data_IF_445359034249
#
_entry.id   IF_445359034249
#
_cell.length_a   1.000
_cell.length_b   1.000
_cell.length_c   1.000
_cell.angle_alpha   90.00
_cell.angle_beta   90.00
_cell.angle_gamma   90.00
#
_symmetry.space_group_name_H-M   'P 1'
#
loop_
_entity.id
_entity.type
_entity.pdbx_description
1 polymer ?
#
# COMPACT_ATOMS: atom_id res chain seq x y z
N UNK A 1 -14.18 15.63 -23.53
CA UNK A 1 -13.24 15.22 -22.85
C UNK A 1 -13.59 14.41 -21.68
N UNK A 2 -14.92 14.56 -20.92
CA UNK A 2 -15.89 13.61 -19.90
C UNK A 2 -15.89 12.09 -20.61
N UNK A 3 -16.69 12.16 -22.01
CA UNK A 3 -16.49 10.75 -22.34
C UNK A 3 -15.44 9.83 -22.61
N UNK A 4 -14.24 10.44 -22.78
CA UNK A 4 -13.09 9.70 -22.53
C UNK A 4 -12.42 8.89 -21.41
N UNK A 5 -12.70 10.29 -20.63
CA UNK A 5 -12.21 9.28 -19.25
C UNK A 5 -12.92 8.23 -18.70
N UNK A 6 -14.67 8.63 -18.83
CA UNK A 6 -15.47 7.26 -17.87
C UNK A 6 -15.38 6.44 -18.78
N UNK A 7 -15.01 5.99 -20.59
CA UNK A 7 -14.78 4.95 -20.56
C UNK A 7 -13.48 4.41 -20.27
N UNK A 8 -12.62 5.17 -19.99
CA UNK A 8 -11.14 4.56 -19.56
C UNK A 8 -11.35 3.74 -17.73
N UNK A 9 -12.24 4.53 -17.01
CA UNK A 9 -12.57 4.55 -15.62
C UNK A 9 -13.37 2.66 -15.92
N UNK A 10 -14.41 2.90 -17.07
CA UNK A 10 -14.96 1.64 -16.84
C UNK A 10 -14.08 0.32 -17.48
N UNK A 11 -12.74 0.92 -18.00
CA UNK A 11 -12.34 -0.50 -19.05
C UNK A 11 -11.57 -0.94 -17.91
N UNK A 12 -10.84 0.21 -17.06
CA UNK A 12 -10.47 -0.06 -15.50
C UNK A 12 -11.40 -1.27 -14.34
N UNK A 13 -12.23 -1.00 -14.75
CA UNK A 13 -13.15 -1.36 -13.37
C UNK A 13 -13.05 -2.86 -14.00
N UNK A 14 -13.83 -2.63 -15.39
CA UNK A 14 -13.52 -4.46 -15.96
C UNK A 14 -12.65 -4.93 -15.98
N UNK A 15 -11.20 -4.41 -16.24
CA UNK A 15 -10.19 -5.73 -16.02
C UNK A 15 -9.96 -5.52 -14.63
N UNK A 16 -9.89 -5.00 -14.02
CA UNK A 16 -10.26 -5.23 -12.16
C UNK A 16 -11.24 -6.26 -11.76
N UNK A 17 -12.22 -6.27 -12.55
CA UNK A 17 -13.36 -7.16 -12.03
C UNK A 17 -12.91 -8.78 -12.66
N UNK A 18 -12.76 -8.85 -13.80
CA UNK A 18 -12.25 -9.96 -14.25
C UNK A 18 -11.06 -10.83 -13.83
N UNK A 19 -10.04 -9.60 -13.34
CA UNK A 19 -8.83 -10.20 -12.24
C UNK A 19 -9.33 -11.02 -11.31
N UNK A 20 -10.25 -9.74 -10.41
CA UNK A 20 -10.54 -10.91 -9.46
C UNK A 20 -11.41 -11.90 -9.40
N UNK A 21 -12.00 -11.97 -10.61
CA UNK A 21 -13.56 -13.47 -10.49
C UNK A 21 -12.30 -14.39 -11.24
N UNK A 22 -11.15 -14.36 -11.72
CA UNK A 22 -10.28 -15.66 -12.38
C UNK A 22 -9.34 -16.14 -11.02
N UNK A 23 -9.03 -14.92 -10.16
CA UNK A 23 -7.88 -15.43 -9.16
C UNK A 23 -8.96 -16.38 -7.88
N UNK A 24 -10.23 -16.39 -8.33
CA UNK A 24 -11.31 -17.02 -7.69
C UNK A 24 -11.63 -16.26 -5.72
N UNK A 25 -12.02 -17.27 -5.04
CA UNK A 25 -11.81 -16.94 -3.60
C UNK A 25 -10.86 -16.33 -3.12
N UNK A 26 -10.85 -15.26 -2.52
CA UNK A 26 -10.09 -14.41 -1.74
C UNK A 26 -9.46 -12.91 -2.44
N UNK A 27 -9.60 -12.90 -3.44
CA UNK A 27 -9.09 -11.99 -4.59
C UNK A 27 -9.86 -10.70 -4.43
N UNK A 28 -9.18 -9.58 -3.64
CA UNK A 28 -9.59 -8.06 -3.13
C UNK A 28 -9.56 -7.42 -4.35
N UNK A 29 -10.63 -6.42 -4.51
CA UNK A 29 -10.97 -5.47 -5.83
C UNK A 29 -10.13 -4.29 -5.95
N UNK A 30 -9.83 -4.12 -4.11
CA UNK A 30 -8.34 -2.93 -3.82
C UNK A 30 -7.00 -3.49 -4.02
N UNK A 31 -6.85 -4.74 -3.96
CA UNK A 31 -5.69 -5.12 -4.09
C UNK A 31 -5.68 -5.54 -5.72
N UNK A 32 -6.04 -5.55 -6.71
CA UNK A 32 -5.89 -5.85 -8.07
C UNK A 32 -5.65 -4.38 -8.53
N UNK A 33 -7.02 -3.56 -8.23
CA UNK A 33 -6.28 -2.04 -8.54
C UNK A 33 -5.40 -1.69 -8.32
N UNK A 34 -4.30 -2.01 -7.20
CA UNK A 34 -3.80 -1.34 -6.68
C UNK A 34 -1.78 -2.01 -7.16
N UNK A 35 -2.06 -3.08 -7.61
CA UNK A 35 -1.72 -3.80 -9.03
C UNK A 35 -1.55 -3.15 -9.97
N UNK A 36 -2.47 -3.43 -10.44
CA UNK A 36 -2.92 -2.48 -11.81
C UNK A 36 -2.39 -1.15 -11.83
N UNK A 37 -2.19 -0.47 -10.35
CA UNK A 37 -1.96 1.09 -10.19
C UNK A 37 0.11 1.01 -10.53
N UNK A 38 0.45 0.10 -9.59
CA UNK A 38 1.98 -0.11 -9.51
C UNK A 38 2.21 -0.82 -10.55
N UNK A 39 1.50 -1.27 -11.88
CA UNK A 39 2.35 -1.64 -13.22
C UNK A 39 2.35 -0.58 -13.96
N UNK A 40 1.21 0.65 -13.78
CA UNK A 40 1.51 2.06 -14.28
C UNK A 40 2.88 2.72 -13.89
N UNK A 41 2.75 2.96 -12.64
CA UNK A 41 3.99 3.20 -12.05
C UNK A 41 5.11 2.99 -12.29
N UNK A 42 5.18 1.79 -12.38
CA UNK A 42 6.92 0.89 -12.89
C UNK A 42 6.65 1.22 -14.65
N UNK A 43 6.17 1.00 -15.28
CA UNK A 43 6.19 1.82 -16.75
C UNK A 43 6.46 2.84 -16.77
N UNK A 44 6.40 3.39 -16.22
CA UNK A 44 6.55 5.34 -16.51
C UNK A 44 7.55 5.43 -15.40
N UNK A 45 8.34 4.41 -14.51
CA UNK A 45 9.81 4.73 -13.59
C UNK A 45 9.86 5.61 -12.85
N UNK A 46 8.28 5.77 -12.16
CA UNK A 46 8.07 5.75 -10.66
C UNK A 46 8.65 5.14 -9.51
N UNK A 47 8.04 4.07 -9.67
CA UNK A 47 7.70 3.02 -8.69
C UNK A 47 8.32 1.77 -9.15
N UNK A 48 9.63 1.45 -9.48
CA UNK A 48 10.33 0.59 -9.48
C UNK A 48 10.42 -0.42 -8.38
N UNK A 49 9.87 -1.67 -8.23
CA UNK A 49 10.03 -2.86 -7.52
C UNK A 49 8.87 -2.68 -6.50
N UNK A 50 7.56 -1.72 -6.28
CA UNK A 50 6.91 -1.36 -6.03
C UNK A 50 5.88 -2.89 -5.45
N UNK A 51 5.43 -2.46 -4.86
CA UNK A 51 4.76 -4.24 -4.17
C UNK A 51 3.21 -3.75 -3.51
N UNK A 52 2.27 -4.45 -4.23
CA UNK A 52 0.87 -5.00 -3.15
C UNK A 52 1.01 -5.52 -1.70
N UNK A 53 0.70 -5.14 -0.46
CA UNK A 53 0.98 -5.49 0.52
C UNK A 53 -0.41 -4.67 1.24
N UNK A 54 -1.50 -5.65 1.19
CA UNK A 54 -2.48 -4.70 2.16
C UNK A 54 -2.82 -5.45 3.60
N UNK A 55 -3.06 -4.43 4.12
CA UNK A 55 -3.03 -5.31 5.73
C UNK A 55 -4.07 -4.07 6.34
N UNK A 56 -4.77 -3.90 7.17
CA UNK A 56 -5.78 -3.42 8.16
C UNK A 56 -5.56 -3.37 9.66
N UNK A 57 -5.07 -2.82 10.16
CA UNK A 57 -5.07 -2.66 11.41
C UNK A 57 -5.88 -2.27 12.43
N UNK A 58 -6.81 -2.62 13.14
CA UNK A 58 -8.30 -2.65 14.23
C UNK A 58 -7.59 -1.13 15.31
N UNK A 59 -8.49 -0.66 15.39
CA UNK A 59 -8.28 0.06 17.01
C UNK A 59 -9.05 -1.23 17.67
N UNK A 60 -9.33 -0.48 19.14
CA UNK A 60 -9.66 -1.75 20.03
C UNK A 60 -11.11 -1.56 19.91
N UNK A 61 -11.42 -0.89 19.36
CA UNK A 61 -13.08 -0.72 18.75
C UNK A 61 -13.08 -1.92 17.51
N UNK A 62 -12.15 -2.25 16.68
CA UNK A 62 -12.71 -2.79 15.61
C UNK A 62 -12.60 -1.75 14.54
N UNK A 63 -12.53 -0.44 14.31
CA UNK A 63 -12.44 0.24 13.64
C UNK A 63 -11.30 0.26 12.99
N UNK A 64 -10.88 0.71 11.54
CA UNK A 64 -9.25 0.68 11.03
C UNK A 64 -8.36 1.80 11.64
N UNK A 65 -7.51 1.30 12.07
CA UNK A 65 -6.64 2.04 12.61
C UNK A 65 -5.90 2.83 12.46
N UNK A 66 -5.18 2.13 11.40
CA UNK A 66 -4.40 2.69 10.06
C UNK A 66 -4.25 1.48 8.67
N UNK A 67 -4.28 1.85 7.13
CA UNK A 67 -4.10 0.53 6.38
C UNK A 67 -2.44 1.05 5.60
N UNK A 68 -2.22 -0.06 5.38
CA UNK A 68 -1.65 -0.09 4.04
C UNK A 68 -1.75 -0.87 2.70
N UNK A 69 -1.93 -0.81 1.60
CA UNK A 69 -2.07 -1.07 0.39
C UNK A 69 -0.35 -1.95 -0.21
N UNK A 70 0.13 -1.46 -0.44
CA UNK A 70 0.97 -1.35 -1.07
C UNK A 70 2.45 -0.50 -0.25
N UNK A 71 3.48 -1.00 -0.97
CA UNK A 71 4.81 -0.02 -0.79
C UNK A 71 6.23 -0.46 -1.56
N UNK A 72 7.15 0.44 -1.88
CA UNK A 72 8.48 0.94 -2.50
C UNK A 72 9.32 0.73 -1.54
N UNK A 73 10.29 0.40 -1.62
CA UNK A 73 11.96 0.53 -1.16
C UNK A 73 12.34 0.72 -2.60
N UNK A 74 13.28 2.41 -1.85
CA UNK A 74 13.82 2.61 -3.25
C UNK A 74 15.20 2.82 -2.54
N UNK A 75 16.37 2.24 -3.89
CA UNK A 75 17.78 2.69 -3.36
C UNK A 75 18.08 1.60 -2.12
N UNK A 76 17.71 0.58 -2.02
CA UNK A 76 17.66 -0.19 -1.06
C UNK A 76 19.10 -0.76 -1.30
N UNK A 77 20.01 -0.80 -0.14
CA UNK A 77 21.29 -1.47 0.09
C UNK A 77 21.19 -2.51 1.50
N UNK A 78 22.76 -3.39 0.96
CA UNK A 78 22.97 -3.99 2.55
C UNK A 78 23.94 -3.87 3.20
N UNK A 79 23.94 -3.83 4.48
CA UNK A 79 25.40 -4.40 4.86
C UNK A 79 25.70 -5.70 5.14
N UNK A 80 26.87 -5.85 5.99
CA UNK A 80 28.24 -6.83 5.77
C UNK A 80 27.31 -7.71 6.49
N UNK A 81 26.25 -7.40 7.29
CA UNK A 81 25.57 -8.56 7.72
C UNK A 81 24.04 -9.24 6.91
N UNK A 82 23.78 -8.56 5.75
CA UNK A 82 22.89 -8.77 4.93
C UNK A 82 21.91 -8.40 5.57
N UNK A 83 21.83 -7.38 6.44
CA UNK A 83 20.38 -6.73 6.48
C UNK A 83 20.18 -5.32 5.37
N UNK A 84 18.96 -5.61 5.25
CA UNK A 84 18.53 -4.15 4.21
C UNK A 84 17.91 -3.30 4.80
N UNK A 85 18.54 -2.04 4.09
CA UNK A 85 18.19 -1.01 4.24
C UNK A 85 17.87 -0.31 2.95
N UNK A 86 17.34 1.01 3.04
CA UNK A 86 16.23 2.07 2.13
C UNK A 86 16.78 3.71 2.05
N UNK A 87 16.92 4.09 0.85
CA UNK A 87 16.93 5.51 0.73
C UNK A 87 15.69 6.57 1.00
N UNK A 88 14.86 5.66 0.25
CA UNK A 88 13.23 6.10 0.23
C UNK A 88 12.12 4.96 0.29
N UNK A 89 10.81 5.27 1.13
CA UNK A 89 9.81 4.53 1.19
C UNK A 89 8.62 5.18 0.32
N UNK A 90 8.42 5.14 -0.37
CA UNK A 90 6.80 4.67 -1.28
C UNK A 90 5.84 3.95 -0.47
N UNK A 91 4.96 4.36 0.30
CA UNK A 91 3.65 3.94 1.02
C UNK A 91 2.40 3.90 0.26
N UNK A 92 1.66 3.13 -0.23
CA UNK A 92 0.38 3.16 -1.28
C UNK A 92 -1.20 3.16 -0.23
N UNK A 93 -1.76 3.91 -0.27
CA UNK A 93 -3.48 3.76 -0.31
C UNK A 93 -3.94 4.00 -1.20
N UNK A 94 -4.76 2.77 -1.46
CA UNK A 94 -5.52 2.88 -2.72
C UNK A 94 -7.17 3.03 -2.45
N UNK A 95 -7.83 3.66 -3.76
CA UNK A 95 -9.29 3.96 -3.43
C UNK A 95 -9.75 3.34 -4.70
N UNK A 96 -10.75 2.30 -4.60
CA UNK A 96 -11.72 1.76 -5.70
C UNK A 96 -12.79 1.76 -5.64
N UNK A 97 -13.68 1.81 -6.20
CA UNK A 97 -15.11 2.13 -6.74
C UNK A 97 -15.28 1.32 -7.50
N UNK A 98 -15.89 0.25 -7.55
CA UNK A 98 -16.27 -0.84 -8.86
C UNK A 98 -17.54 -0.38 -9.58
N UNK A 99 -18.34 0.78 -8.80
CA UNK A 99 -19.99 0.86 -9.10
C UNK A 99 -20.14 2.09 -9.63
N UNK A 100 -19.32 3.35 -9.49
CA UNK A 100 -19.42 4.73 -9.87
C UNK A 100 -18.28 4.86 -10.83
N UNK A 101 -18.44 5.77 -11.45
CA UNK A 101 -17.20 6.46 -11.90
C UNK A 101 -17.31 8.17 -11.75
N UNK A 102 -17.99 8.59 -11.23
CA UNK A 102 -18.24 9.91 -10.67
C UNK A 102 -17.56 9.93 -9.09
N UNK A 103 -16.70 9.02 -8.69
CA UNK A 103 -16.16 9.07 -7.36
C UNK A 103 -15.15 9.87 -7.29
N UNK A 104 -15.84 11.19 -6.78
CA UNK A 104 -14.58 12.02 -6.23
C UNK A 104 -13.93 11.87 -4.88
N UNK A 105 -12.49 12.00 -4.90
CA UNK A 105 -11.96 11.66 -3.44
C UNK A 105 -11.65 13.18 -2.55
N UNK A 106 -12.54 13.14 -1.73
CA UNK A 106 -12.84 14.28 -0.71
C UNK A 106 -11.40 14.75 0.02
N UNK A 107 -11.23 15.82 0.32
CA UNK A 107 -10.68 16.32 1.55
C UNK A 107 -10.48 15.77 2.51
N UNK A 108 -11.36 15.01 3.06
CA UNK A 108 -11.83 14.51 3.87
C UNK A 108 -10.89 12.97 4.03
N UNK A 109 -11.48 12.60 2.98
CA UNK A 109 -10.91 11.13 2.57
C UNK A 109 -8.99 11.33 2.35
N UNK A 110 -8.53 12.09 1.75
CA UNK A 110 -7.76 12.55 1.44
C UNK A 110 -6.50 12.33 3.02
N UNK A 111 -7.45 13.66 3.54
CA UNK A 111 -6.61 13.51 4.92
C UNK A 111 -6.71 12.06 6.03
N UNK A 112 -7.33 11.81 5.68
CA UNK A 112 -7.64 10.70 6.63
C UNK A 112 -6.63 9.51 6.10
N UNK A 113 -6.12 9.48 4.96
CA UNK A 113 -5.43 8.62 4.28
C UNK A 113 -4.01 9.01 4.37
N UNK A 114 -3.71 10.15 5.03
CA UNK A 114 -2.34 10.66 5.07
C UNK A 114 -2.21 10.53 6.76
N UNK A 115 -3.38 10.88 7.63
CA UNK A 115 -3.13 10.11 9.15
C UNK A 115 -3.44 8.35 8.90
N UNK A 116 -3.60 7.70 8.74
CA UNK A 116 -3.74 6.29 8.25
C UNK A 116 -2.36 5.82 8.07
N UNK A 117 -1.22 6.91 7.01
CA UNK A 117 -0.07 6.65 6.53
C UNK A 117 1.22 6.96 7.79
N UNK A 118 0.48 8.40 8.66
CA UNK A 118 1.17 8.64 9.72
C UNK A 118 1.36 7.57 11.08
N UNK A 119 0.13 6.95 10.86
CA UNK A 119 -0.07 6.14 12.43
C UNK A 119 0.46 4.72 11.68
N UNK A 120 0.28 4.20 10.50
CA UNK A 120 1.78 3.11 9.95
C UNK A 120 2.80 3.40 10.66
N UNK A 121 3.12 4.53 10.11
CA UNK A 121 4.93 4.96 10.42
C UNK A 121 5.16 4.62 11.61
N UNK A 122 4.04 5.41 12.12
CA UNK A 122 4.51 5.36 14.21
C UNK A 122 4.63 4.02 14.81
N UNK A 123 3.83 3.29 14.56
CA UNK A 123 3.71 2.04 14.91
C UNK A 123 5.60 1.29 14.55
N UNK A 124 5.94 1.53 13.37
CA UNK A 124 6.81 0.87 12.79
C UNK A 124 7.96 1.51 13.78
N UNK A 125 7.80 2.76 13.89
CA UNK A 125 9.11 3.40 14.70
C UNK A 125 9.01 2.85 15.86
N UNK A 126 8.31 2.87 16.63
CA UNK A 126 7.62 2.24 17.68
C UNK A 126 8.25 0.99 18.08
N UNK A 127 8.34 0.03 17.07
CA UNK A 127 8.58 -1.60 17.26
C UNK A 127 7.37 -2.26 17.67
N UNK A 128 5.73 -1.92 17.30
CA UNK A 128 4.76 -2.32 17.40
C UNK A 128 4.55 -3.45 16.87
N UNK A 129 5.47 -4.42 16.85
CA UNK A 129 5.45 -5.21 15.76
C UNK A 129 5.11 -6.89 16.72
N UNK A 130 5.27 -6.56 17.94
CA UNK A 130 4.58 -7.79 18.82
C UNK A 130 2.90 -7.85 18.70
N UNK A 131 1.96 -6.88 17.96
CA UNK A 131 0.92 -6.64 17.95
C UNK A 131 -0.15 -7.15 16.56
N UNK A 132 1.24 -7.80 15.94
CA UNK A 132 0.84 -8.11 14.43
C UNK A 132 1.04 -9.91 14.52
N UNK A 133 0.10 -9.99 14.08
CA UNK A 133 -0.04 -11.56 13.67
C UNK A 133 1.20 -11.77 13.07
N UNK A 134 1.71 -13.12 13.52
CA UNK A 134 3.20 -13.83 13.00
C UNK A 134 3.24 -13.96 11.45
N UNK A 135 1.91 -14.48 11.00
CA UNK A 135 1.30 -15.05 9.88
C UNK A 135 1.81 -13.99 8.53
N UNK A 136 1.52 -12.60 8.83
CA UNK A 136 2.07 -11.97 8.31
C UNK A 136 3.27 -10.78 8.03
N UNK A 137 3.91 -11.81 7.53
CA UNK A 137 5.56 -12.20 7.55
C UNK A 137 6.06 -10.95 6.15
N UNK A 138 5.60 -10.50 5.26
CA UNK A 138 6.34 -9.41 4.63
C UNK A 138 5.95 -8.05 5.34
N UNK A 139 4.42 -8.28 6.17
CA UNK A 139 4.55 -6.69 6.74
C UNK A 139 5.45 -6.57 8.17
N UNK A 140 5.85 -7.87 8.68
CA UNK A 140 6.52 -8.00 10.24
C UNK A 140 7.86 -7.64 9.23
N UNK A 141 8.40 -7.88 8.35
CA UNK A 141 9.40 -7.60 7.74
C UNK A 141 9.83 -6.34 7.17
N UNK A 142 9.05 -5.77 6.31
CA UNK A 142 8.81 -4.52 6.05
C UNK A 142 8.87 -2.96 7.59
N UNK A 143 8.04 -4.08 8.53
CA UNK A 143 8.44 -3.19 9.48
C UNK A 143 9.76 -3.00 10.25
N UNK A 144 10.19 -4.11 10.45
CA UNK A 144 11.78 -4.27 10.84
C UNK A 144 12.66 -3.89 10.34
N UNK A 145 12.29 -3.55 8.84
CA UNK A 145 13.56 -2.64 7.84
C UNK A 145 13.13 -1.30 8.12
N UNK A 146 11.77 -1.03 8.19
CA UNK A 146 11.80 0.74 8.33
C UNK A 146 12.30 1.15 9.72
N UNK A 147 12.14 0.49 10.84
CA UNK A 147 12.79 0.68 12.22
C UNK A 147 14.35 0.35 11.80
N UNK A 148 15.27 -0.11 11.60
CA UNK A 148 16.33 -0.69 11.34
C UNK A 148 16.75 0.66 10.36
N UNK A 149 16.62 1.02 9.18
CA UNK A 149 16.85 2.35 8.52
C UNK A 149 16.79 3.48 9.36
N UNK A 150 15.61 3.86 10.34
CA UNK A 150 15.20 5.23 11.21
C UNK A 150 16.19 4.88 11.56
N UNK A 151 16.64 3.99 12.55
CA UNK A 151 17.75 3.83 13.56
C UNK A 151 19.11 4.46 13.38
N UNK A 152 19.27 3.65 12.06
CA UNK A 152 20.30 3.94 11.36
C UNK A 152 20.87 5.58 10.61
N UNK A 153 20.02 6.14 10.04
CA UNK A 153 19.86 7.69 9.93
C UNK A 153 20.10 8.33 11.73
N UNK A 154 19.74 7.89 12.40
CA UNK A 154 19.74 8.85 13.73
C UNK A 154 20.86 8.66 14.34
N UNK A 155 21.88 7.86 14.31
CA UNK A 155 23.30 7.69 14.67
C UNK A 155 23.76 8.22 13.47
#
# INVERSE_FOLDING_TARGET
MERGLKNYIEAIQSDVSALVYSDGEGASFEDKFTEHCIEILDNIGKSEGARVLSYINPDSQGRVDWKINGYCLKDEFKDDANKVYFETLDLFITFFNKTSYDYNITKDDFNKSINQIKKFLNAALKGHIDYIDPAQTELNQLLKIILKTMQTKKG
#
